data_IF_568630846575
#
_entry.id   IF_568630846575
#
_cell.length_a   1.000
_cell.length_b   1.000
_cell.length_c   1.000
_cell.angle_alpha   90.00
_cell.angle_beta   90.00
_cell.angle_gamma   90.00
#
_symmetry.space_group_name_H-M   'P 1'
#
loop_
_entity.id
_entity.type
_entity.pdbx_description
1 polymer ?
#
# COMPACT_ATOMS: atom_id res chain seq x y z
N UNK A 1 -5.72 18.17 18.09
CA UNK A 1 -7.32 17.32 17.22
C UNK A 1 -6.90 15.86 17.29
N UNK A 2 -8.10 15.13 17.28
CA UNK A 2 -8.59 13.77 17.26
C UNK A 2 -8.00 13.19 16.22
N UNK A 3 -7.07 12.69 15.63
CA UNK A 3 -7.01 12.30 14.50
C UNK A 3 -7.51 10.98 13.52
N UNK A 4 -8.26 10.24 14.56
CA UNK A 4 -9.02 8.80 14.03
C UNK A 4 -10.46 9.50 15.54
N UNK A 5 -11.65 9.19 14.39
CA UNK A 5 -12.84 9.22 16.05
C UNK A 5 -13.18 7.84 15.89
N UNK A 6 -12.36 6.79 16.59
CA UNK A 6 -12.72 5.33 16.85
C UNK A 6 -12.12 4.90 17.92
N UNK A 7 -13.36 4.27 18.99
CA UNK A 7 -12.42 3.87 20.19
C UNK A 7 -12.00 2.38 19.65
N UNK A 8 -11.51 2.09 18.46
CA UNK A 8 -11.25 1.17 18.47
C UNK A 8 -9.72 1.33 17.60
N UNK A 9 -8.38 0.38 18.31
CA UNK A 9 -7.11 0.03 18.08
C UNK A 9 -7.00 -1.21 17.40
N UNK A 10 -6.35 -1.37 16.08
CA UNK A 10 -6.06 -2.51 16.07
C UNK A 10 -4.93 -3.16 16.54
N UNK A 11 -4.52 -4.38 16.05
CA UNK A 11 -2.81 -4.86 17.05
C UNK A 11 -1.85 -4.50 16.64
N UNK A 12 -1.40 -3.92 15.13
CA UNK A 12 -0.51 -3.20 14.78
C UNK A 12 -0.35 -2.44 15.72
N UNK A 13 -1.14 -1.56 15.71
CA UNK A 13 -0.77 -0.10 16.69
C UNK A 13 -0.74 -0.53 17.73
N UNK A 14 -1.11 -1.93 18.61
CA UNK A 14 -0.89 -1.73 19.93
C UNK A 14 0.68 -2.81 20.22
N UNK A 15 0.77 -3.28 19.16
CA UNK A 15 2.12 -4.11 19.23
C UNK A 15 3.13 -2.76 18.90
N UNK A 16 3.22 -1.98 17.86
CA UNK A 16 3.90 -0.59 18.17
C UNK A 16 4.16 -0.12 19.54
N UNK A 17 2.65 -0.12 20.73
CA UNK A 17 2.68 0.74 21.54
C UNK A 17 3.56 0.14 22.45
N UNK A 18 4.50 -0.93 22.46
CA UNK A 18 5.46 -1.76 23.11
C UNK A 18 6.65 -0.77 23.31
N UNK A 19 7.18 0.01 22.02
CA UNK A 19 8.00 0.74 21.65
C UNK A 19 7.75 2.09 21.76
N UNK A 20 6.89 3.24 22.44
CA UNK A 20 6.33 4.65 22.45
C UNK A 20 7.29 5.08 21.22
N UNK A 21 8.47 5.39 21.38
CA UNK A 21 9.17 6.49 20.13
C UNK A 21 8.86 5.94 19.06
N UNK A 22 8.60 4.63 18.66
CA UNK A 22 8.56 3.79 17.16
C UNK A 22 6.96 4.38 16.74
N UNK A 23 6.08 4.20 17.59
CA UNK A 23 4.92 3.94 17.42
C UNK A 23 4.40 5.32 16.78
N UNK A 24 5.41 6.82 18.11
CA UNK A 24 4.75 8.36 17.49
C UNK A 24 5.56 8.15 15.93
N UNK A 25 6.62 7.93 15.82
CA UNK A 25 7.30 8.17 14.11
C UNK A 25 5.95 7.42 13.37
N UNK A 26 5.86 6.28 13.37
CA UNK A 26 4.97 5.43 12.53
C UNK A 26 4.00 5.81 12.66
N UNK A 27 3.36 6.26 13.23
CA UNK A 27 1.59 6.61 13.20
C UNK A 27 1.53 8.38 12.56
N UNK A 28 2.48 9.57 12.93
CA UNK A 28 2.98 10.50 12.26
C UNK A 28 3.24 10.28 11.20
N UNK A 29 4.01 8.86 10.53
CA UNK A 29 4.47 9.31 9.12
C UNK A 29 3.37 8.52 8.50
N UNK A 30 2.37 7.71 8.72
CA UNK A 30 1.22 7.05 7.93
C UNK A 30 0.57 8.00 8.00
N UNK A 31 0.04 8.98 8.94
CA UNK A 31 -0.89 9.92 8.50
C UNK A 31 -0.49 11.06 7.77
N UNK A 32 0.49 11.49 7.71
CA UNK A 32 1.15 12.56 6.81
C UNK A 32 0.95 11.73 5.11
N UNK A 33 1.76 11.10 5.21
CA UNK A 33 1.31 9.78 4.15
C UNK A 33 0.19 10.00 3.15
N UNK A 34 -0.68 9.05 3.69
CA UNK A 34 -1.89 8.83 3.72
C UNK A 34 -3.11 9.96 3.36
N UNK A 35 -2.31 11.14 4.02
CA UNK A 35 -3.72 12.55 4.17
C UNK A 35 -3.75 12.96 2.59
N UNK A 36 -5.20 13.50 2.16
CA UNK A 36 -5.33 14.13 0.99
C UNK A 36 -4.10 14.74 0.36
N UNK A 37 -3.68 14.34 -1.12
CA UNK A 37 -3.04 15.10 -1.73
C UNK A 37 -2.76 15.23 -3.37
N UNK A 38 -2.25 15.26 -3.91
CA UNK A 38 -2.46 14.62 -5.64
C UNK A 38 -2.79 13.26 -6.09
N UNK A 39 -2.93 12.47 -5.05
CA UNK A 39 -3.50 11.67 -5.20
C UNK A 39 -4.46 11.04 -4.21
N UNK A 40 -5.69 10.66 -4.43
CA UNK A 40 -6.81 10.43 -3.95
C UNK A 40 -6.82 9.17 -2.59
N UNK A 41 -7.60 9.21 -1.55
CA UNK A 41 -7.22 8.19 -0.38
C UNK A 41 -7.67 6.60 -1.29
N UNK A 42 -8.50 6.40 -2.15
CA UNK A 42 -8.55 5.02 -2.56
C UNK A 42 -7.36 4.17 -3.59
N UNK A 43 -6.69 5.58 -4.38
CA UNK A 43 -6.04 5.43 -5.11
C UNK A 43 -4.69 5.22 -4.24
N UNK A 44 -4.54 6.13 -3.27
CA UNK A 44 -3.36 5.33 -2.20
C UNK A 44 -3.50 4.20 -1.36
N UNK A 45 -4.85 4.10 -1.35
CA UNK A 45 -4.93 2.59 -0.49
C UNK A 45 -4.64 0.97 -1.17
N UNK A 46 -5.15 1.54 -2.43
CA UNK A 46 -4.79 0.25 -3.63
C UNK A 46 -3.38 0.23 -3.83
N UNK A 47 -2.58 1.45 -3.99
CA UNK A 47 -1.92 1.38 -3.87
C UNK A 47 -0.52 0.43 -2.89
N UNK A 48 -0.77 0.84 -1.53
CA UNK A 48 -0.54 0.02 -0.41
C UNK A 48 -1.10 -1.11 0.01
N UNK A 49 -2.04 -1.57 -0.61
CA UNK A 49 -3.03 -3.22 -0.86
C UNK A 49 -2.14 -3.90 -1.68
N UNK A 50 -1.58 -3.41 -3.20
CA UNK A 50 -1.00 -3.84 -4.31
C UNK A 50 0.53 -4.43 -3.80
N UNK A 51 0.94 -3.57 -3.27
CA UNK A 51 2.43 -3.47 -2.67
C UNK A 51 2.53 -4.82 -1.21
N UNK A 52 1.08 -4.44 -0.14
CA UNK A 52 1.08 -5.34 0.91
C UNK A 52 0.96 -7.20 0.23
N UNK A 53 0.36 -7.10 -1.29
CA UNK A 53 -0.10 -8.23 -1.52
C UNK A 53 1.43 -8.78 -2.01
N UNK A 54 1.70 -8.13 -3.07
CA UNK A 54 3.12 -8.61 -3.74
C UNK A 54 4.14 -9.17 -2.51
N UNK A 55 3.99 -8.25 -1.40
CA UNK A 55 4.87 -8.94 0.10
C UNK A 55 4.09 -10.09 0.73
N UNK A 56 3.09 -10.33 0.63
CA UNK A 56 2.70 -11.79 1.05
C UNK A 56 2.32 -11.12 2.38
N UNK A 57 1.88 -10.19 2.93
CA UNK A 57 1.85 -9.24 4.29
C UNK A 57 0.29 -9.76 4.62
N UNK A 58 -0.06 -11.02 5.28
CA UNK A 58 -1.70 -11.23 5.56
C UNK A 58 -2.26 -10.07 6.13
N UNK A 59 -1.48 -9.93 7.57
CA UNK A 59 -2.28 -8.71 8.18
C UNK A 59 -2.52 -7.52 7.39
N UNK A 60 -1.63 -6.78 6.35
CA UNK A 60 -1.45 -5.32 5.83
C UNK A 60 -2.35 -5.84 4.94
N UNK A 61 -2.92 -7.04 4.17
CA UNK A 61 -3.81 -7.00 2.99
C UNK A 61 -5.28 -6.75 3.76
N UNK A 62 -5.43 -7.75 5.01
CA UNK A 62 -6.81 -7.39 5.34
C UNK A 62 -6.93 -6.03 5.66
N UNK A 63 -6.02 -5.05 6.06
CA UNK A 63 -6.52 -3.92 6.76
C UNK A 63 -6.42 -2.69 5.42
N UNK A 64 -5.96 -3.37 4.56
CA UNK A 64 -5.60 -2.23 3.35
C UNK A 64 -6.77 -2.49 2.47
N UNK A 65 -7.36 -3.79 2.56
CA UNK A 65 -8.68 -4.14 1.60
C UNK A 65 -9.57 -3.00 2.64
N UNK A 66 -9.72 -3.35 3.58
CA UNK A 66 -11.05 -2.61 4.40
C UNK A 66 -10.83 -1.15 4.21
N UNK A 67 -9.60 -0.94 4.40
CA UNK A 67 -9.48 0.64 4.08
C UNK A 67 -9.81 0.99 2.76
N UNK A 68 -9.26 0.51 1.78
CA UNK A 68 -9.77 0.89 0.23
C UNK A 68 -11.17 0.36 0.01
N UNK A 69 -11.88 -0.26 0.32
CA UNK A 69 -12.89 -0.79 0.47
C UNK A 69 -13.80 0.67 0.86
N UNK A 70 -13.21 0.96 2.17
CA UNK A 70 -14.00 2.41 2.90
C UNK A 70 -14.06 3.47 2.16
N UNK A 71 -12.68 3.64 1.60
CA UNK A 71 -12.15 4.65 0.46
C UNK A 71 -12.67 5.03 -0.97
N UNK A 72 -13.68 4.03 -1.38
CA UNK A 72 -14.58 3.84 -2.47
C UNK A 72 -13.74 2.24 -3.56
N UNK A 73 -13.11 1.76 -3.21
CA UNK A 73 -12.66 0.73 -3.75
C UNK A 73 -13.78 -0.43 -4.15
N UNK A 74 -14.40 -0.76 -5.30
CA UNK A 74 -15.04 -1.87 -5.53
C UNK A 74 -15.18 -2.99 -5.85
N UNK A 75 -15.53 -4.42 -5.93
CA UNK A 75 -15.39 -5.85 -6.22
C UNK A 75 -14.95 -5.50 -7.63
N UNK A 76 -14.96 -4.20 -8.62
CA UNK A 76 -14.17 -4.94 -9.57
C UNK A 76 -13.09 -3.79 -10.00
N UNK A 77 -12.73 -2.64 -9.41
CA UNK A 77 -11.43 -2.30 -9.18
C UNK A 77 -10.60 -3.09 -8.38
N UNK A 78 -11.04 -3.96 -6.84
CA UNK A 78 -10.18 -5.47 -6.35
C UNK A 78 -9.99 -6.95 -7.65
N UNK A 79 -11.22 -6.99 -8.16
CA UNK A 79 -10.31 -7.96 -9.29
C UNK A 79 -9.92 -7.63 -9.91
N UNK A 80 -9.64 -6.12 -10.78
CA UNK A 80 -8.52 -5.60 -11.62
C UNK A 80 -7.32 -5.43 -10.89
N UNK A 81 -7.25 -4.82 -9.88
CA UNK A 81 -6.15 -4.87 -8.93
C UNK A 81 -5.28 -5.73 -9.12
N UNK A 82 -5.94 -7.08 -8.70
CA UNK A 82 -5.46 -8.42 -8.32
C UNK A 82 -4.66 -8.92 -9.87
N UNK A 83 -5.16 -8.54 -10.89
CA UNK A 83 -4.43 -8.90 -12.32
C UNK A 83 -3.80 -8.21 -12.47
N UNK A 84 -3.42 -6.57 -12.22
CA UNK A 84 -2.35 -6.23 -12.22
C UNK A 84 -1.15 -6.76 -11.30
N UNK A 85 -1.40 -6.63 -9.97
CA UNK A 85 -0.31 -7.17 -9.26
C UNK A 85 0.04 -8.83 -9.65
N UNK A 86 -0.81 -9.70 -9.89
CA UNK A 86 0.02 -10.71 -10.61
C UNK A 86 1.01 -10.72 -11.77
N UNK A 87 0.07 -9.69 -12.53
CA UNK A 87 1.04 -9.80 -14.22
C UNK A 87 2.14 -9.07 -13.78
N UNK A 88 2.31 -8.10 -12.70
CA UNK A 88 3.59 -7.01 -12.42
C UNK A 88 4.41 -8.25 -11.65
N UNK A 89 4.45 -8.82 -10.80
CA UNK A 89 5.00 -9.74 -10.45
C UNK A 89 5.61 -11.07 -11.01
N UNK A 90 4.71 -11.47 -12.36
CA UNK A 90 4.80 -12.54 -13.05
C UNK A 90 6.12 -11.91 -14.26
N UNK A 91 5.99 -10.76 -14.49
CA UNK A 91 7.11 -9.99 -15.84
C UNK A 91 8.04 -9.71 -14.82
N UNK A 92 8.36 -9.05 -13.63
CA UNK A 92 9.10 -8.36 -12.60
C UNK A 92 9.60 -9.55 -12.75
N UNK A 93 10.05 -10.71 -12.45
CA UNK A 93 10.40 -12.40 -12.21
C UNK A 93 10.93 -12.46 -13.85
N UNK A 94 10.28 -12.27 -14.89
CA UNK A 94 10.89 -12.59 -16.43
C UNK A 94 11.66 -11.45 -16.56
N UNK A 95 11.89 -10.41 -15.92
CA UNK A 95 12.76 -8.97 -16.90
C UNK A 95 14.11 -9.43 -15.60
N UNK A 96 13.77 -9.64 -14.54
CA UNK A 96 15.21 -9.93 -13.83
C UNK A 96 15.69 -11.11 -14.03
N UNK A 97 15.29 -12.36 -14.23
CA UNK A 97 15.38 -13.46 -14.61
C UNK A 97 16.00 -13.63 -15.29
N UNK A 98 15.80 -13.15 -17.06
CA UNK A 98 16.54 -12.88 -17.94
C UNK A 98 17.50 -11.99 -17.99
N UNK A 99 17.96 -11.30 -17.32
CA UNK A 99 18.73 -9.80 -16.88
C UNK A 99 18.45 -9.14 -18.21
N UNK A 100 17.14 -8.60 -18.41
CA UNK A 100 16.44 -7.96 -19.70
C UNK A 100 17.67 -5.90 -19.88
N UNK A 101 18.40 -5.62 -20.70
CA UNK A 101 19.20 -4.69 -20.40
C UNK A 101 17.98 -3.48 -19.80
N UNK A 102 18.15 -2.13 -19.81
CA UNK A 102 17.01 -1.24 -19.67
C UNK A 102 17.55 -0.61 -20.88
N UNK A 103 16.40 -0.47 -21.74
CA UNK A 103 16.24 0.82 -23.36
C UNK A 103 16.70 2.13 -22.46
N UNK A 104 17.35 2.26 -23.94
CA UNK A 104 17.91 3.96 -23.45
C UNK A 104 16.45 4.89 -23.47
N UNK A 105 15.82 4.21 -24.37
CA UNK A 105 14.72 5.16 -24.29
C UNK A 105 13.99 5.56 -23.14
N UNK A 106 13.70 4.80 -22.08
CA UNK A 106 13.46 4.81 -20.54
C UNK A 106 14.29 5.87 -20.44
N UNK A 107 16.00 5.57 -20.03
CA UNK A 107 16.92 6.62 -19.47
C UNK A 107 16.94 8.23 -20.32
N UNK A 108 16.05 8.28 -21.02
CA UNK A 108 16.10 9.62 -21.31
C UNK A 108 14.81 10.25 -20.67
N UNK A 109 15.18 10.66 -19.70
CA UNK A 109 13.88 11.73 -18.80
C UNK A 109 14.45 12.84 -19.38
N UNK A 110 13.85 13.92 -19.90
CA UNK A 110 14.24 15.13 -19.72
C UNK A 110 14.85 15.89 -19.11
#
# INVERSE_FOLDING_TARGET
MATRQTDWINNFWKALAHDPVTLKRTWESIKQIMAPGALDAVTKEMIYLAVSVSNQCGYCIASHTAAATKAGMTADMFAELMAVVGMANETNRLSSGYQVEIDQKFLKTS
#
